data_IF_385999413466
#
_entry.id   IF_385999413466
#
_cell.length_a   1.000
_cell.length_b   1.000
_cell.length_c   1.000
_cell.angle_alpha   90.00
_cell.angle_beta   90.00
_cell.angle_gamma   90.00
#
_symmetry.space_group_name_H-M   'P 1'
#
loop_
_entity.id
_entity.type
_entity.pdbx_description
1 polymer ?
#
# COMPACT_ATOMS: atom_id res chain seq x y z
N UNK A 1 18.96 5.35 -13.22
CA UNK A 1 18.17 5.13 -11.50
C UNK A 1 16.74 4.60 -11.66
N UNK A 2 15.67 5.42 -12.05
CA UNK A 2 14.35 5.34 -11.80
C UNK A 2 14.10 3.50 -12.82
N UNK A 3 14.74 2.96 -13.65
CA UNK A 3 14.46 1.83 -14.05
C UNK A 3 14.57 0.95 -12.86
N UNK A 4 15.83 1.07 -12.25
CA UNK A 4 16.85 0.08 -11.19
C UNK A 4 15.38 0.41 -10.51
N UNK A 5 15.27 1.19 -9.76
CA UNK A 5 14.00 1.38 -8.69
C UNK A 5 12.75 0.72 -9.13
N UNK A 6 12.04 0.67 -10.38
CA UNK A 6 11.33 0.11 -10.82
C UNK A 6 11.73 -1.51 -10.65
N UNK A 7 12.89 -1.42 -11.41
CA UNK A 7 13.18 -3.21 -11.16
C UNK A 7 12.67 -3.76 -9.86
N UNK A 8 13.23 -3.03 -9.45
CA UNK A 8 13.11 -3.42 -7.62
C UNK A 8 11.89 -3.91 -7.16
N UNK A 9 11.38 -2.94 -7.05
CA UNK A 9 9.55 -2.58 -7.17
C UNK A 9 8.85 -3.73 -7.57
N UNK A 10 9.20 -4.28 -9.12
CA UNK A 10 8.47 -5.17 -9.90
C UNK A 10 8.94 -6.50 -9.65
N UNK A 11 10.23 -6.45 -9.01
CA UNK A 11 10.70 -8.00 -8.64
C UNK A 11 9.69 -8.82 -6.97
N UNK A 12 9.88 -7.61 -6.16
CA UNK A 12 9.13 -7.51 -5.22
C UNK A 12 7.79 -7.60 -5.37
N UNK A 13 6.83 -7.15 -6.32
CA UNK A 13 5.41 -7.56 -6.50
C UNK A 13 5.44 -8.90 -7.25
N UNK A 14 6.30 -9.33 -7.86
CA UNK A 14 6.34 -10.80 -8.46
C UNK A 14 6.68 -11.88 -7.39
N UNK A 15 7.87 -11.33 -6.30
CA UNK A 15 7.70 -12.57 -5.06
C UNK A 15 6.39 -12.15 -4.16
N UNK A 16 5.90 -11.36 -4.00
CA UNK A 16 4.68 -11.15 -3.68
C UNK A 16 3.36 -12.22 -4.12
N UNK A 17 3.09 -11.93 -5.84
CA UNK A 17 2.40 -12.76 -5.82
C UNK A 17 2.50 -14.09 -6.15
N UNK A 18 3.74 -14.52 -6.24
CA UNK A 18 4.48 -15.98 -6.36
C UNK A 18 3.82 -16.62 -4.65
N UNK A 19 4.16 -15.71 -3.96
CA UNK A 19 4.02 -16.02 -2.32
C UNK A 19 2.22 -16.51 -2.04
N UNK A 20 1.69 -15.49 -2.64
CA UNK A 20 0.15 -15.54 -3.00
C UNK A 20 -0.78 -16.92 -3.23
N UNK A 21 -0.09 -17.24 -4.52
CA UNK A 21 -0.30 -18.18 -5.05
C UNK A 21 -0.23 -19.47 -4.37
N UNK A 22 1.32 -19.53 -4.18
CA UNK A 22 1.68 -21.06 -3.76
C UNK A 22 1.72 -21.08 -1.98
N UNK A 23 1.65 -20.49 -0.91
CA UNK A 23 1.45 -20.14 0.12
C UNK A 23 0.35 -19.76 0.68
N UNK A 24 -0.23 -17.76 0.53
CA UNK A 24 -1.48 -17.05 1.10
C UNK A 24 -2.20 -17.08 0.26
N UNK A 25 -2.73 -17.47 -0.30
CA UNK A 25 -4.18 -17.07 -1.25
C UNK A 25 -4.87 -16.14 -0.80
N UNK A 26 -5.73 -16.03 0.54
CA UNK A 26 -6.48 -14.95 1.06
C UNK A 26 -5.51 -13.76 1.17
N UNK A 27 -4.07 -13.69 1.54
CA UNK A 27 -3.71 -11.93 0.84
C UNK A 27 -3.53 -11.63 -0.43
N UNK A 28 -3.53 -10.62 -1.04
CA UNK A 28 -3.18 -9.79 -2.44
C UNK A 28 -1.89 -10.40 -2.32
N UNK A 29 -1.91 -10.51 -3.47
CA UNK A 29 -0.05 -10.30 -4.29
C UNK A 29 0.91 -8.70 -3.56
N UNK A 30 0.13 -8.18 -3.94
CA UNK A 30 0.66 -7.05 -4.07
C UNK A 30 0.97 -6.28 -2.53
N UNK A 31 -0.09 -6.59 -1.47
CA UNK A 31 0.14 -6.38 -0.17
C UNK A 31 1.38 -7.46 0.22
N UNK A 32 1.66 -8.77 0.19
CA UNK A 32 2.83 -9.72 0.71
C UNK A 32 4.49 -8.78 -0.02
N UNK A 33 4.19 -8.69 -1.26
CA UNK A 33 5.04 -7.31 -2.30
C UNK A 33 5.53 -6.12 -1.29
N UNK A 34 4.58 -5.78 -0.70
CA UNK A 34 4.84 -4.45 -0.10
C UNK A 34 5.22 -4.88 1.50
N UNK A 35 4.66 -5.75 2.42
CA UNK A 35 5.29 -6.23 3.58
C UNK A 35 6.57 -6.99 3.24
N UNK A 36 7.16 -7.79 2.46
CA UNK A 36 8.37 -8.01 2.03
C UNK A 36 9.25 -7.28 1.95
N UNK A 37 9.28 -5.67 0.65
CA UNK A 37 9.86 -4.80 0.68
C UNK A 37 10.20 -3.78 1.74
N UNK A 38 8.89 -4.21 2.70
CA UNK A 38 9.06 -3.16 4.35
C UNK A 38 10.27 -3.59 4.96
N UNK A 39 9.97 -5.43 5.33
CA UNK A 39 11.18 -6.23 5.59
C UNK A 39 12.15 -5.80 5.25
N UNK A 40 12.70 -5.82 4.48
CA UNK A 40 13.42 -6.02 3.62
C UNK A 40 14.34 -4.63 3.73
N UNK A 41 14.05 -3.22 3.63
CA UNK A 41 14.19 -2.20 4.21
C UNK A 41 14.07 -1.81 5.86
N UNK A 42 13.77 -2.31 6.59
CA UNK A 42 13.89 -2.71 7.92
C UNK A 42 15.35 -2.94 8.40
N UNK A 43 15.91 -4.13 7.51
CA UNK A 43 16.91 -5.10 7.39
C UNK A 43 18.49 -4.32 6.98
N UNK A 44 18.25 -3.64 6.43
CA UNK A 44 18.94 -2.67 5.38
C UNK A 44 19.35 -1.29 6.37
N UNK A 45 18.52 -0.77 6.80
CA UNK A 45 17.91 0.37 7.52
C UNK A 45 18.24 1.63 6.61
N UNK A 46 18.53 1.31 5.45
CA UNK A 46 18.45 2.65 4.16
C UNK A 46 17.67 2.37 3.28
N UNK A 47 17.14 3.13 2.64
CA UNK A 47 16.34 3.72 1.41
C UNK A 47 17.43 3.58 -0.05
N UNK A 48 17.82 2.74 -0.83
CA UNK A 48 19.12 2.84 -2.05
C UNK A 48 18.12 4.40 -3.07
N UNK A 49 18.91 4.63 -3.20
CA UNK A 49 18.46 6.15 -4.36
C UNK A 49 18.04 5.41 -5.41
N UNK A 50 18.07 4.35 -6.02
CA UNK A 50 16.96 4.38 -7.24
C UNK A 50 15.43 3.64 -7.00
N UNK A 51 15.56 3.21 -5.33
CA UNK A 51 14.16 2.80 -5.12
C UNK A 51 13.77 3.91 -4.67
N UNK A 52 13.88 5.15 -4.00
CA UNK A 52 13.68 6.01 -3.66
C UNK A 52 13.19 6.93 -4.69
N UNK A 53 13.98 7.19 -5.72
CA UNK A 53 13.05 7.98 -6.90
C UNK A 53 12.35 7.54 -7.25
N UNK A 54 12.43 5.69 -7.74
CA UNK A 54 11.31 5.52 -8.06
C UNK A 54 9.74 5.42 -7.68
N UNK A 55 9.96 5.61 -6.15
CA UNK A 55 8.87 5.49 -5.38
C UNK A 55 8.32 6.91 -5.58
N UNK A 56 8.94 8.11 -5.17
CA UNK A 56 9.03 9.28 -5.41
C UNK A 56 7.86 9.42 -6.67
N UNK A 57 8.52 8.84 -7.54
CA UNK A 57 7.82 9.31 -9.11
C UNK A 57 6.83 8.39 -9.16
N UNK A 58 6.64 6.85 -8.55
CA UNK A 58 5.16 6.73 -8.65
C UNK A 58 3.95 7.48 -7.66
N UNK A 59 4.27 7.88 -6.53
CA UNK A 59 3.38 8.90 -5.45
C UNK A 59 3.14 9.93 -6.46
N UNK A 60 4.15 10.35 -7.13
CA UNK A 60 3.80 11.94 -7.54
C UNK A 60 3.13 11.56 -8.96
N UNK A 61 2.67 10.53 -9.67
CA UNK A 61 1.77 10.03 -10.57
C UNK A 61 0.83 9.21 -10.38
N UNK A 62 1.03 8.67 -8.62
CA UNK A 62 -0.48 8.07 -8.43
C UNK A 62 -1.73 8.42 -8.69
N UNK A 63 -2.36 9.51 -8.64
CA UNK A 63 -3.44 9.86 -8.89
C UNK A 63 -3.84 9.40 -10.76
N UNK A 64 -2.90 9.82 -11.55
CA UNK A 64 -2.82 9.04 -12.70
C UNK A 64 -2.83 8.11 -12.87
N UNK A 65 -1.74 7.30 -12.34
CA UNK A 65 -2.59 5.59 -12.19
C UNK A 65 -3.45 4.73 -11.58
N UNK A 66 -4.41 6.00 -10.94
CA UNK A 66 -5.48 5.23 -10.29
C UNK A 66 -6.65 5.35 -11.39
N UNK A 67 -6.41 6.27 -12.37
CA UNK A 67 -7.71 6.30 -13.37
C UNK A 67 -8.16 4.74 -14.04
N UNK A 68 -7.12 4.33 -14.86
CA UNK A 68 -7.76 3.01 -14.84
C UNK A 68 -8.59 2.03 -13.88
N UNK A 69 -8.18 1.62 -12.72
CA UNK A 69 -8.80 1.22 -11.90
C UNK A 69 -10.46 1.37 -11.69
N UNK A 70 -10.44 2.81 -11.07
CA UNK A 70 -11.38 3.60 -10.92
C UNK A 70 -12.31 3.71 -12.40
N UNK A 71 -11.64 3.57 -13.90
CA UNK A 71 -12.47 3.30 -15.04
C UNK A 71 -13.57 1.70 -14.87
N UNK A 72 -11.82 0.81 -14.71
CA UNK A 72 -12.59 -0.44 -14.33
C UNK A 72 -13.68 -0.93 -13.47
N UNK A 73 -14.35 -0.10 -12.39
CA UNK A 73 -15.14 -0.03 -11.19
C UNK A 73 -16.49 -0.44 -12.49
N UNK A 74 -16.64 0.60 -13.28
CA UNK A 74 -17.84 0.98 -14.54
C UNK A 74 -17.98 -0.49 -14.79
N UNK A 75 -17.14 -1.69 -14.78
CA UNK A 75 -17.64 -2.80 -15.01
C UNK A 75 -18.65 -3.71 -14.20
N UNK A 76 -18.54 -3.19 -12.89
CA UNK A 76 -18.79 -3.57 -12.04
C UNK A 76 -20.54 -3.17 -11.43
N UNK A 77 -20.65 -2.13 -12.14
CA UNK A 77 -21.98 -1.19 -11.73
C UNK A 77 -22.95 -1.91 -11.21
N UNK A 78 -23.46 -3.19 -12.04
CA UNK A 78 -24.53 -3.98 -11.84
C UNK A 78 -24.47 -4.57 -10.50
N UNK A 79 -23.20 -5.22 -10.19
CA UNK A 79 -23.11 -5.91 -8.68
C UNK A 79 -23.69 -4.96 -7.76
N UNK A 80 -22.62 -3.94 -7.76
CA UNK A 80 -22.67 -2.70 -6.99
C UNK A 80 -23.58 -1.95 -6.54
N UNK A 81 -24.18 -2.03 -7.71
CA UNK A 81 -25.56 -1.54 -7.64
C UNK A 81 -26.82 -2.57 -6.60
N UNK A 82 -26.78 -3.68 -6.87
CA UNK A 82 -27.38 -4.65 -6.38
C UNK A 82 -27.43 -4.75 -5.02
N UNK A 83 -26.14 -4.67 -4.51
CA UNK A 83 -25.65 -4.44 -2.93
C UNK A 83 -24.97 -3.21 -2.34
N UNK A 84 -25.83 -2.09 -3.05
CA UNK A 84 -25.49 -0.92 -2.62
C UNK A 84 -25.11 -0.58 -1.14
N UNK A 85 -26.21 -0.79 -0.16
CA UNK A 85 -25.74 -0.76 1.10
C UNK A 85 -24.84 -1.14 1.55
N UNK A 86 -24.92 -2.48 1.48
CA UNK A 86 -23.32 -3.11 1.72
C UNK A 86 -22.51 -2.48 1.21
N UNK A 87 -21.99 -2.17 -0.08
CA UNK A 87 -20.85 -1.41 -0.59
C UNK A 87 -20.69 -0.01 0.17
N UNK A 88 -21.82 0.50 0.46
CA UNK A 88 -21.49 2.00 1.02
C UNK A 88 -21.23 1.89 2.60
N UNK A 89 -22.10 0.46 2.96
CA UNK A 89 -21.37 0.94 4.62
C UNK A 89 -20.43 0.39 5.02
N UNK A 90 -19.74 -0.56 3.91
CA UNK A 90 -18.50 -1.21 4.53
C UNK A 90 -17.43 -0.37 4.18
N UNK A 91 -17.13 0.68 2.84
CA UNK A 91 -16.62 1.43 2.60
C UNK A 91 -16.77 2.93 3.63
N UNK A 92 -17.72 3.17 4.18
CA UNK A 92 -17.84 4.22 5.16
C UNK A 92 -17.48 3.79 6.43
N UNK A 93 -17.18 2.73 6.99
CA UNK A 93 -16.97 1.84 8.11
C UNK A 93 -15.39 1.71 7.77
N UNK A 94 -15.09 0.80 7.15
CA UNK A 94 -13.41 1.10 6.70
C UNK A 94 -12.83 1.85 6.72
N UNK A 95 -13.60 3.18 6.36
CA UNK A 95 -12.86 4.63 6.11
C UNK A 95 -12.43 5.23 7.77
N UNK A 96 -13.52 4.90 8.19
CA UNK A 96 -13.70 5.44 9.52
C UNK A 96 -12.81 4.77 10.30
N UNK A 97 -12.51 2.88 10.79
CA UNK A 97 -11.79 2.31 11.17
C UNK A 97 -10.31 2.71 10.63
N UNK A 98 -10.08 3.00 9.55
CA UNK A 98 -8.74 3.41 9.30
C UNK A 98 -8.18 4.88 9.01
N UNK A 99 -8.78 5.89 9.15
CA UNK A 99 -8.49 7.62 9.72
C UNK A 99 -8.30 7.18 11.44
N UNK A 100 -9.39 6.37 12.30
CA UNK A 100 -8.75 6.18 13.79
C UNK A 100 -7.82 5.46 13.69
N UNK A 101 -7.11 4.35 13.06
CA UNK A 101 -6.10 3.87 13.10
C UNK A 101 -5.10 4.15 13.02
N UNK A 102 -4.87 4.85 11.78
CA UNK A 102 -4.04 5.85 11.47
C UNK A 102 -3.62 7.15 12.36
N UNK A 103 -4.54 7.64 13.16
CA UNK A 103 -4.41 8.92 14.02
C UNK A 103 -3.75 8.49 15.32
N UNK A 104 -4.45 7.43 15.47
CA UNK A 104 -3.91 6.80 16.56
C UNK A 104 -2.08 6.20 16.62
N UNK A 105 -2.24 5.81 15.40
CA UNK A 105 -0.74 5.09 15.65
C UNK A 105 0.18 6.17 14.75
N UNK A 106 -0.18 6.98 14.61
CA UNK A 106 0.66 8.58 14.15
C UNK A 106 1.07 9.04 15.49
N UNK A 107 0.01 9.53 16.05
CA UNK A 107 0.36 10.33 17.58
C UNK A 107 0.63 9.41 18.54
N UNK A 108 0.71 8.42 18.35
CA UNK A 108 1.88 7.35 19.38
C UNK A 108 3.23 7.44 18.50
N UNK A 109 3.08 7.44 17.27
CA UNK A 109 4.84 7.64 16.81
C UNK A 109 5.70 8.97 17.17
N UNK A 110 4.99 9.77 16.84
CA UNK A 110 4.85 11.21 17.55
C UNK A 110 5.72 11.37 18.70
N UNK A 111 4.82 10.64 19.74
CA UNK A 111 5.06 10.92 20.91
C UNK A 111 6.24 10.58 21.44
N UNK A 112 6.71 8.93 21.27
CA UNK A 112 7.49 8.42 21.24
C UNK A 112 8.83 9.29 20.59
N UNK A 113 8.60 9.89 19.83
CA UNK A 113 9.96 10.29 18.75
C UNK A 113 9.88 11.60 19.62
N UNK A 114 9.25 12.61 19.97
CA UNK A 114 9.60 13.42 21.02
C UNK A 114 9.67 12.95 22.71
N UNK A 115 9.90 11.79 23.11
CA UNK A 115 10.27 11.48 23.85
C UNK A 115 11.94 10.72 23.76
N UNK A 116 12.00 10.23 22.77
CA UNK A 116 13.55 9.94 22.77
C UNK A 116 14.47 11.50 22.33
N UNK A 117 14.22 12.18 22.17
CA UNK A 117 14.43 13.58 21.63
C UNK A 117 14.79 14.66 22.61
N UNK A 118 13.76 14.16 24.25
CA UNK A 118 14.34 14.92 24.83
C UNK A 118 15.30 14.55 26.06
N UNK A 119 16.19 15.03 26.65
CA UNK A 119 17.77 14.57 27.67
C UNK A 119 16.84 14.40 28.60
#
# INVERSE_FOLDING_TARGET
MLLRGISWLVLFQLCGTALNVLLLPMLPGPIIGLVLLFGYLLLRGEVSEPLREASATLLKYLPLLLVPPAVGVMAYVTPIKAHLWAVVGTLLLSLLISLLFAGVLMQKLIERKQRREQP
#
